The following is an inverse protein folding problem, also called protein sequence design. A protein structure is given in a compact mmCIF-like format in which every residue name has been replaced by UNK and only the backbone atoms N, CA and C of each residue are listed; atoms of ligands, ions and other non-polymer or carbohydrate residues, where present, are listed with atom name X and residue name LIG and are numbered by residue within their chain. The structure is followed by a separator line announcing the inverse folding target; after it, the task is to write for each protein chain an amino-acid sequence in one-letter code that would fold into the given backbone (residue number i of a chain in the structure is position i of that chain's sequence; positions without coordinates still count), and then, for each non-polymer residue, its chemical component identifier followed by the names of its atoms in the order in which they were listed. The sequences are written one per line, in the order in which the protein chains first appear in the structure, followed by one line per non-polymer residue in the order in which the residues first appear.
data_IF_713589024909
#
_entry.id   IF_713589024909
#
_cell.length_a   1.000
_cell.length_b   1.000
_cell.length_c   1.000
_cell.angle_alpha   90.00
_cell.angle_beta   90.00
_cell.angle_gamma   90.00
#
_symmetry.space_group_name_H-M   'P 1'
#
loop_
_entity.id
_entity.type
_entity.pdbx_description
1 polymer ?
#
# COMPACT_ATOMS: atom_id res chain seq x y z
N UNK A 1 16.27 -11.72 -9.75
CA UNK A 1 16.05 -10.79 -9.01
C UNK A 1 15.55 -9.32 -8.74
N UNK A 2 16.31 -8.68 -9.54
CA UNK A 2 15.87 -7.52 -9.90
C UNK A 2 14.84 -6.98 -10.92
N UNK A 3 14.61 -8.32 -12.02
CA UNK A 3 13.40 -7.90 -12.64
C UNK A 3 12.12 -8.13 -11.78
N UNK A 4 11.93 -9.06 -10.43
CA UNK A 4 11.03 -8.77 -9.91
C UNK A 4 10.94 -7.62 -8.93
N UNK A 5 11.54 -7.20 -8.63
CA UNK A 5 11.37 -5.83 -7.66
C UNK A 5 10.93 -4.72 -8.29
N UNK A 6 11.81 -4.36 -9.89
CA UNK A 6 11.09 -3.38 -11.10
C UNK A 6 9.67 -3.68 -11.20
N UNK A 7 9.24 -4.92 -11.41
CA UNK A 7 7.86 -5.54 -11.81
C UNK A 7 6.81 -5.22 -10.79
N UNK A 8 7.41 -5.46 -9.33
CA UNK A 8 6.40 -5.45 -7.83
C UNK A 8 6.18 -4.79 -7.09
N UNK A 9 7.54 -4.20 -6.84
CA UNK A 9 7.76 -3.08 -5.73
C UNK A 9 8.57 -1.50 -5.93
N UNK A 10 8.58 -1.63 -7.37
CA UNK A 10 9.10 -0.61 -7.80
C UNK A 10 8.22 0.59 -7.34
N UNK A 11 8.17 1.80 -6.92
CA UNK A 11 7.61 2.41 -6.86
C UNK A 11 6.74 3.25 -7.84
N UNK A 12 7.83 3.14 -9.31
CA UNK A 12 7.18 3.20 -10.83
C UNK A 12 6.25 2.47 -11.61
N UNK A 13 6.20 1.00 -10.78
CA UNK A 13 6.01 -0.04 -11.60
C UNK A 13 4.45 0.36 -11.39
N UNK A 14 3.42 -0.27 -12.31
CA UNK A 14 2.36 -0.56 -12.86
C UNK A 14 1.33 -1.65 -12.14
N UNK A 15 1.86 -2.68 -11.94
CA UNK A 15 1.96 -3.82 -11.06
C UNK A 15 1.46 -3.74 -9.72
N UNK A 16 2.51 -2.57 -9.05
CA UNK A 16 2.80 -2.73 -8.13
C UNK A 16 1.30 -2.46 -7.17
N UNK A 17 1.25 -3.20 -5.91
CA UNK A 17 -0.31 -2.92 -5.04
C UNK A 17 0.48 -2.77 -4.02
N UNK A 18 0.32 -1.52 -2.74
CA UNK A 18 0.26 -0.94 -2.26
C UNK A 18 -1.20 -0.52 -0.98
N UNK A 19 -0.60 -0.90 0.22
CA UNK A 19 -1.79 -0.83 1.35
C UNK A 19 -1.30 -0.50 2.37
N UNK A 20 -1.22 0.67 3.32
CA UNK A 20 -0.74 1.17 4.39
C UNK A 20 -1.25 1.38 5.56
N UNK A 21 -1.41 0.98 6.32
CA UNK A 21 -2.97 1.40 7.82
C UNK A 21 -2.00 2.66 8.58
N UNK A 22 -2.13 3.41 8.59
CA UNK A 22 -1.83 4.66 9.80
C UNK A 22 -2.55 4.12 11.39
N UNK A 23 -1.85 4.39 12.42
CA UNK A 23 -2.44 4.31 13.70
C UNK A 23 -1.88 5.36 14.08
N UNK A 24 -2.92 6.51 14.12
CA UNK A 24 -3.00 7.63 15.08
C UNK A 24 -2.55 7.60 16.58
N UNK A 25 -1.38 7.90 17.03
CA UNK A 25 -1.80 7.99 18.70
C UNK A 25 -2.37 8.75 19.72
N UNK A 26 -2.49 8.64 20.66
CA UNK A 26 -4.04 9.55 21.27
C UNK A 26 -3.40 10.34 21.29
N UNK A 27 -2.93 11.04 22.04
CA UNK A 27 -2.60 12.56 21.91
C UNK A 27 -2.08 13.23 20.40
N UNK A 28 -2.39 13.04 19.62
CA UNK A 28 -2.70 13.76 18.18
C UNK A 28 -3.83 14.29 17.83
N UNK A 29 -4.07 15.44 17.58
CA UNK A 29 -5.54 16.19 17.43
C UNK A 29 -5.48 15.95 15.86
N UNK A 30 -7.28 16.22 15.80
CA UNK A 30 -7.81 15.34 14.67
C UNK A 30 -7.24 16.55 13.59
N UNK A 31 -6.83 17.88 13.96
CA UNK A 31 -6.87 18.70 13.07
C UNK A 31 -5.59 18.47 11.67
N UNK A 32 -4.92 17.57 12.13
CA UNK A 32 -3.75 17.21 10.62
C UNK A 32 -4.01 16.25 9.88
N UNK A 33 -5.29 16.08 9.70
CA UNK A 33 -5.74 14.37 8.44
C UNK A 33 -6.31 15.94 7.36
N UNK A 34 -6.72 16.48 7.45
CA UNK A 34 -6.99 17.72 5.99
C UNK A 34 -5.73 17.60 5.07
N UNK A 35 -5.10 16.39 4.51
CA UNK A 35 -4.01 16.70 3.81
C UNK A 35 -4.82 16.50 2.30
N UNK A 36 -5.58 17.79 1.58
CA UNK A 36 -5.33 17.92 0.27
C UNK A 36 -6.40 16.89 -0.80
N UNK A 37 -7.52 17.17 -0.95
CA UNK A 37 -8.63 17.27 -1.26
C UNK A 37 -8.83 18.72 -2.45
N UNK A 38 -8.35 19.59 -1.99
CA UNK A 38 -7.94 21.04 -3.08
C UNK A 38 -7.19 21.60 -2.92
N UNK A 39 -6.68 22.02 -4.28
CA UNK A 39 -5.81 22.83 -4.58
C UNK A 39 -5.00 24.06 -4.53
N UNK A 40 -3.73 23.99 -4.37
CA UNK A 40 -2.88 24.64 -4.20
C UNK A 40 -3.68 25.99 -2.72
N UNK A 41 -1.88 25.67 -2.18
CA UNK A 41 -1.42 27.06 -1.25
C UNK A 41 -0.01 26.97 -0.58
N UNK A 42 0.99 27.61 -1.08
CA UNK A 42 1.99 27.81 -0.41
C UNK A 42 2.55 28.09 0.61
N UNK A 43 3.31 27.44 1.57
CA UNK A 43 3.41 27.91 2.80
C UNK A 43 4.92 27.47 3.55
N UNK A 44 5.81 28.60 3.29
CA UNK A 44 7.00 28.77 3.42
C UNK A 44 7.63 28.78 4.93
N UNK A 45 8.21 27.74 5.74
CA UNK A 45 9.07 27.71 6.97
C UNK A 45 10.25 27.22 6.40
N UNK A 46 11.39 28.42 6.55
CA UNK A 46 12.95 28.30 6.80
C UNK A 46 12.93 27.36 8.35
N UNK A 47 13.82 26.94 8.35
CA UNK A 47 15.63 26.54 7.95
C UNK A 47 15.99 25.60 8.08
N UNK A 48 17.00 25.08 7.23
CA UNK A 48 18.32 24.28 7.67
C UNK A 48 18.64 23.68 6.13
N UNK A 49 18.80 24.57 4.96
CA UNK A 49 19.02 23.84 3.27
C UNK A 49 20.35 23.79 3.21
N UNK A 50 21.19 22.44 3.45
CA UNK A 50 22.30 22.31 2.87
C UNK A 50 22.24 20.72 2.20
N UNK A 51 21.36 19.85 3.19
CA UNK A 51 21.45 18.81 2.80
C UNK A 51 19.43 18.29 2.31
N UNK A 52 19.06 19.42 2.39
CA UNK A 52 17.10 19.30 2.04
C UNK A 52 16.77 19.52 0.22
N UNK A 53 17.72 20.17 -0.43
CA UNK A 53 17.52 20.28 -1.96
C UNK A 53 18.05 19.11 -2.95
N UNK A 54 18.45 18.04 -2.24
CA UNK A 54 18.81 16.78 -3.00
C UNK A 54 17.20 15.80 -2.24
N UNK A 55 17.31 15.91 -1.19
CA UNK A 55 16.08 15.11 -0.54
C UNK A 55 14.73 15.68 -0.98
N UNK A 56 14.59 17.47 -1.05
CA UNK A 56 12.96 17.38 -1.77
C UNK A 56 12.95 17.22 -2.82
N UNK A 57 14.04 17.51 -4.35
CA UNK A 57 13.63 16.91 -5.30
C UNK A 57 13.52 14.98 -5.66
N UNK A 58 13.98 14.72 -4.27
CA UNK A 58 13.81 13.38 -4.38
C UNK A 58 12.36 12.85 -3.93
N UNK A 59 11.95 13.79 -3.09
CA UNK A 59 10.36 13.85 -2.44
C UNK A 59 9.57 13.89 -4.06
N UNK A 60 10.01 15.08 -4.69
CA UNK A 60 9.02 15.28 -5.42
C UNK A 60 8.49 14.44 -6.72
N UNK A 61 10.33 13.83 -7.05
CA UNK A 61 10.35 12.45 -8.47
C UNK A 61 9.25 11.36 -7.36
N UNK A 62 9.35 11.48 -6.28
CA UNK A 62 8.76 10.01 -5.70
C UNK A 62 7.13 10.00 -5.99
N UNK A 63 6.72 11.67 -5.19
CA UNK A 63 5.13 11.98 -5.19
C UNK A 63 4.58 12.02 -6.79
N UNK A 64 5.62 12.50 -7.93
CA UNK A 64 5.00 12.30 -9.13
C UNK A 64 4.97 10.52 -9.51
N UNK A 65 5.73 9.98 -9.19
CA UNK A 65 5.72 8.51 -9.22
C UNK A 65 4.52 7.70 -8.82
N UNK A 66 4.21 7.74 -7.08
CA UNK A 66 3.66 7.43 -6.73
C UNK A 66 2.20 7.72 -6.59
N UNK A 67 1.60 8.70 -7.16
CA UNK A 67 0.69 9.09 -7.39
C UNK A 67 -0.45 9.40 -5.93
N UNK A 68 -1.79 9.60 -5.84
CA UNK A 68 -2.18 10.40 -4.28
C UNK A 68 -2.82 9.18 -3.76
N UNK A 69 -2.38 8.71 -2.57
CA UNK A 69 -3.24 7.76 -2.18
C UNK A 69 -4.30 7.81 -1.63
N UNK A 70 -5.50 6.46 -2.34
CA UNK A 70 -6.79 6.63 -1.80
C UNK A 70 -7.00 6.18 -0.48
N UNK A 71 -8.07 7.40 -0.15
CA UNK A 71 -8.30 7.15 1.78
C UNK A 71 -10.04 6.13 1.80
N UNK A 72 -9.28 5.10 2.58
CA UNK A 72 -10.74 3.91 2.71
C UNK A 72 -11.29 4.63 3.70
N UNK A 73 -12.37 5.03 3.67
CA UNK A 73 -13.53 5.28 4.92
C UNK A 73 -14.26 4.00 5.31
N UNK A 74 -14.81 3.64 4.15
CA UNK A 74 -15.27 2.03 4.57
C UNK A 74 -14.52 0.75 4.35
N UNK A 75 -14.39 -0.13 5.10
CA UNK A 75 -13.73 -0.84 4.98
C UNK A 75 -14.25 -2.24 4.18
N UNK A 76 -15.80 -2.81 4.28
CA UNK A 76 -16.67 -3.76 3.68
C UNK A 76 -16.93 -3.02 2.12
N UNK A 77 -17.25 -1.95 2.02
CA UNK A 77 -17.50 -1.09 0.44
C UNK A 77 -16.26 -1.36 -0.04
N UNK A 78 -15.01 -0.90 0.41
CA UNK A 78 -13.67 -1.27 -0.19
C UNK A 78 -13.37 -2.58 -0.90
N UNK A 79 -13.73 -3.39 0.33
CA UNK A 79 -13.72 -5.20 -0.44
C UNK A 79 -14.08 -5.87 -1.09
N UNK A 80 -15.73 -4.88 -1.17
CA UNK A 80 -16.50 -5.24 -2.03
C UNK A 80 -16.11 -5.43 -3.26
N UNK A 81 -15.81 -3.90 -3.88
CA UNK A 81 -15.22 -3.53 -5.16
C UNK A 81 -13.84 -3.86 -5.36
N UNK A 82 -13.07 -5.24 -4.62
CA UNK A 82 -12.06 -5.62 -5.46
C UNK A 82 -12.03 -6.72 -5.42
N UNK A 83 -11.76 -7.48 -6.55
CA UNK A 83 -11.35 -8.55 -7.12
C UNK A 83 -10.97 -9.28 -6.24
N UNK A 84 -11.46 -11.29 -5.74
CA UNK A 84 -10.71 -12.00 -4.89
C UNK A 84 -9.52 -12.50 -5.67
N UNK A 85 -8.43 -13.01 -5.11
CA UNK A 85 -7.50 -13.59 -5.51
C UNK A 85 -8.26 -15.65 -5.48
N UNK A 86 -7.65 -16.08 -6.95
CA UNK A 86 -7.56 -17.65 -6.76
C UNK A 86 -7.58 -18.43 -5.23
N UNK A 87 -8.06 -18.87 -4.88
CA UNK A 87 -7.53 -19.81 -3.36
C UNK A 87 -6.42 -20.91 -3.96
N UNK A 88 -5.65 -21.34 -3.25
CA UNK A 88 -4.62 -22.71 -3.10
C UNK A 88 -5.27 -24.05 -4.12
N UNK A 89 -5.25 -24.32 -4.83
CA UNK A 89 -5.73 -25.66 -5.15
C UNK A 89 -4.61 -27.11 -4.95
N UNK A 90 -5.69 -28.38 -4.48
CA UNK A 90 -4.70 -28.77 -3.41
C UNK A 90 -4.48 -29.50 -5.11
N UNK A 91 -2.91 -30.61 -4.79
CA UNK A 91 -2.44 -31.13 -5.50
C UNK A 91 -2.60 -32.47 -5.39
N UNK A 92 -3.10 -32.94 -4.71
CA UNK A 92 -3.87 -34.22 -4.40
C UNK A 92 -5.36 -34.13 -3.95
N UNK A 93 -6.55 -35.31 -4.43
CA UNK A 93 -7.38 -35.18 -3.39
C UNK A 93 -7.60 -35.41 -2.65
N UNK A 94 -8.33 -34.71 -1.56
CA UNK A 94 -8.94 -35.22 0.01
C UNK A 94 -8.80 -36.90 0.00
N UNK A 95 -9.60 -37.31 -0.94
CA UNK A 95 -10.18 -38.93 -0.54
C UNK A 95 -8.68 -39.75 -0.91
N UNK A 96 -7.79 -39.33 -1.26
CA UNK A 96 -6.36 -40.54 -1.08
C UNK A 96 -6.08 -40.16 0.36
N UNK A 97 -6.02 -39.14 1.33
CA UNK A 97 -5.93 -38.63 2.49
C UNK A 97 -6.93 -40.22 3.49
N UNK A 98 -8.02 -40.46 3.01
CA UNK A 98 -9.20 -41.15 3.30
C UNK A 98 -8.72 -42.38 3.93
N UNK A 99 -8.36 -42.65 5.37
CA UNK A 99 -7.77 -43.98 5.61
C UNK A 99 -8.75 -44.92 6.49
N UNK A 100 -10.02 -45.33 4.80
CA UNK A 100 -10.66 -45.76 5.03
C UNK A 100 -10.64 -47.55 5.35
N UNK A 101 -9.40 -47.80 4.89
CA UNK A 101 -9.45 -49.09 5.65
C UNK A 101 -8.86 -49.66 7.16
N UNK A 102 -9.37 -50.81 7.10
CA UNK A 102 -9.60 -51.30 8.67
C UNK A 102 -8.09 -50.84 9.24
N UNK A 103 -7.61 -50.22 10.20
CA UNK A 103 -6.06 -50.04 11.07
C UNK A 103 -5.95 -51.30 12.03
N UNK A 104 -5.45 -52.31 11.22
CA UNK A 104 -5.16 -53.99 12.25
C UNK A 104 -4.37 -53.28 13.24
#
# INVERSE_FOLDING_TARGET
MIDFFNAHIDPASKTRSKISTHLLAQAKSADAETIKSSSGQTGEVKDETASVTSSERRVEKQMEEVGTAIRIEDVRSFKASMPLSEAMRPIKDLAEFEDLGAKL
#
